data_IF_518126573049
#
_entry.id   IF_518126573049
#
_cell.length_a   1.000
_cell.length_b   1.000
_cell.length_c   1.000
_cell.angle_alpha   90.00
_cell.angle_beta   90.00
_cell.angle_gamma   90.00
#
_symmetry.space_group_name_H-M   'P 1'
#
loop_
_entity.id
_entity.type
_entity.pdbx_description
1 polymer ?
#
# COMPACT_ATOMS: atom_id res chain seq x y z
N UNK A 1 -23.46 0.63 -62.39
CA UNK A 1 -24.73 0.51 -61.58
C UNK A 1 -23.78 0.22 -60.43
N UNK A 2 -24.02 0.12 -58.87
CA UNK A 2 -25.31 1.58 -59.09
C UNK A 2 -24.09 2.85 -57.47
N UNK A 3 -24.00 4.10 -58.37
CA UNK A 3 -24.24 5.15 -57.50
C UNK A 3 -25.61 5.62 -57.54
N UNK A 4 -26.86 5.69 -56.37
CA UNK A 4 -28.00 6.18 -55.97
C UNK A 4 -28.31 5.51 -54.49
N UNK A 5 -27.90 6.59 -53.98
CA UNK A 5 -28.89 6.74 -52.74
C UNK A 5 -27.51 7.34 -51.27
N UNK A 6 -27.77 8.56 -51.50
CA UNK A 6 -27.15 9.53 -50.78
C UNK A 6 -28.30 11.20 -50.97
N UNK A 7 -29.02 11.00 -51.48
CA UNK A 7 -29.86 12.23 -51.55
C UNK A 7 -31.12 12.55 -49.59
N UNK A 8 -30.00 11.85 -48.98
CA UNK A 8 -30.64 12.59 -47.36
C UNK A 8 -30.58 14.17 -47.03
N UNK A 9 -31.59 14.26 -47.43
CA UNK A 9 -32.18 16.25 -46.92
C UNK A 9 -31.13 16.36 -45.92
N UNK A 10 -30.09 17.13 -46.30
CA UNK A 10 -29.40 18.21 -45.16
C UNK A 10 -30.85 19.07 -44.44
N UNK A 11 -30.91 19.11 -42.74
CA UNK A 11 -31.57 19.97 -42.66
C UNK A 11 -31.24 21.61 -42.49
N UNK A 12 -31.70 22.55 -42.48
CA UNK A 12 -31.67 23.65 -42.74
C UNK A 12 -30.66 24.52 -40.79
N UNK A 13 -29.64 24.95 -41.40
CA UNK A 13 -28.90 25.30 -39.33
C UNK A 13 -30.27 25.68 -38.86
N UNK A 14 -30.40 25.23 -37.47
CA UNK A 14 -31.69 25.54 -37.04
C UNK A 14 -31.77 26.84 -35.92
N UNK A 15 -30.65 27.75 -36.66
CA UNK A 15 -30.81 28.94 -36.13
C UNK A 15 -31.19 29.86 -37.14
N UNK A 16 -30.94 29.90 -38.32
CA UNK A 16 -30.78 30.63 -39.67
C UNK A 16 -31.85 30.02 -40.52
N UNK A 17 -32.88 29.34 -40.73
CA UNK A 17 -34.34 29.22 -41.19
C UNK A 17 -34.64 30.08 -42.34
N UNK A 18 -33.46 29.59 -43.54
CA UNK A 18 -33.99 29.52 -45.40
C UNK A 18 -32.93 30.19 -46.28
N UNK A 19 -31.76 30.69 -45.73
CA UNK A 19 -30.72 30.59 -46.78
C UNK A 19 -30.03 29.57 -47.22
N UNK A 20 -30.21 29.14 -48.44
CA UNK A 20 -29.74 28.55 -49.62
C UNK A 20 -28.74 29.10 -50.09
N UNK A 21 -27.28 29.77 -49.07
CA UNK A 21 -26.13 29.62 -49.78
C UNK A 21 -25.20 28.27 -50.44
N UNK A 22 -24.21 28.65 -50.65
CA UNK A 22 -23.91 27.24 -51.20
C UNK A 22 -22.49 26.77 -50.42
N UNK A 23 -22.72 25.68 -50.08
CA UNK A 23 -21.47 24.09 -49.65
C UNK A 23 -21.82 24.49 -47.94
N UNK A 24 -22.79 23.94 -46.94
CA UNK A 24 -22.37 23.37 -45.61
C UNK A 24 -21.30 22.41 -45.56
N UNK A 25 -20.81 23.19 -44.44
CA UNK A 25 -20.22 21.78 -43.28
C UNK A 25 -21.05 21.05 -42.55
N UNK A 26 -20.67 19.59 -42.83
CA UNK A 26 -21.85 18.43 -42.38
C UNK A 26 -20.89 18.09 -41.17
N UNK A 27 -21.48 17.85 -39.88
CA UNK A 27 -20.56 16.60 -38.93
C UNK A 27 -21.70 15.59 -39.11
N UNK A 28 -20.21 14.35 -39.05
CA UNK A 28 -21.12 13.10 -39.25
C UNK A 28 -21.18 11.67 -37.49
N UNK A 29 -21.17 13.13 -36.84
CA UNK A 29 -21.31 12.24 -35.67
C UNK A 29 -23.02 12.83 -34.89
N UNK A 30 -23.47 13.87 -35.33
CA UNK A 30 -24.68 14.37 -35.30
C UNK A 30 -25.80 14.78 -36.78
N UNK A 31 -25.35 14.69 -37.83
CA UNK A 31 -25.91 14.52 -38.99
C UNK A 31 -26.69 16.27 -39.09
N UNK A 32 -25.74 17.48 -38.87
CA UNK A 32 -25.92 19.05 -38.67
C UNK A 32 -25.44 19.65 -39.49
N UNK A 33 -25.90 20.71 -39.80
CA UNK A 33 -25.31 21.64 -41.00
C UNK A 33 -25.37 22.89 -40.32
N UNK A 34 -24.08 23.88 -40.34
CA UNK A 34 -23.85 25.12 -39.97
C UNK A 34 -23.29 26.08 -41.05
N UNK A 35 -24.11 27.22 -41.10
CA UNK A 35 -24.12 28.51 -41.92
C UNK A 35 -22.61 29.01 -41.30
N UNK A 36 -21.93 30.00 -42.47
CA UNK A 36 -21.02 30.77 -41.83
C UNK A 36 -21.24 32.18 -40.84
N UNK A 37 -22.37 32.60 -41.04
CA UNK A 37 -22.81 33.47 -39.81
C UNK A 37 -22.79 32.99 -39.00
N UNK A 38 -23.25 31.81 -38.19
CA UNK A 38 -23.44 30.98 -37.19
C UNK A 38 -22.33 31.03 -36.51
N UNK A 39 -21.10 30.07 -37.19
CA UNK A 39 -19.91 30.01 -36.36
C UNK A 39 -19.17 30.96 -35.78
N UNK A 40 -19.52 32.16 -35.81
CA UNK A 40 -19.17 33.46 -35.86
C UNK A 40 -19.66 34.42 -33.75
N UNK A 41 -20.05 33.80 -33.06
CA UNK A 41 -20.70 34.63 -32.13
C UNK A 41 -19.49 34.06 -30.84
N UNK A 42 -19.69 34.96 -29.40
CA UNK A 42 -19.02 34.90 -28.40
C UNK A 42 -19.06 33.57 -27.84
N UNK A 43 -17.62 33.05 -27.79
CA UNK A 43 -17.35 31.64 -27.66
C UNK A 43 -17.77 31.63 -25.39
N UNK A 44 -19.11 30.98 -25.26
CA UNK A 44 -18.91 30.62 -23.80
C UNK A 44 -19.58 28.52 -23.63
N UNK A 45 -18.66 28.48 -22.98
CA UNK A 45 -19.21 27.25 -22.99
C UNK A 45 -19.77 26.19 -23.53
N UNK A 46 -18.74 25.04 -24.48
CA UNK A 46 -19.45 24.31 -25.16
C UNK A 46 -18.49 23.27 -24.51
N UNK A 47 -18.94 22.14 -24.11
CA UNK A 47 -18.35 20.91 -23.14
C UNK A 47 -17.17 20.42 -23.80
N UNK A 48 -15.92 20.05 -23.66
CA UNK A 48 -14.75 19.63 -24.19
C UNK A 48 -14.30 18.39 -24.69
N UNK A 49 -15.68 17.61 -24.73
CA UNK A 49 -15.70 16.19 -25.55
C UNK A 49 -16.79 15.95 -27.03
N UNK A 50 -17.43 17.03 -27.15
CA UNK A 50 -17.68 16.38 -28.61
C UNK A 50 -18.04 18.29 -29.48
N UNK A 51 -17.51 18.62 -30.72
CA UNK A 51 -16.81 19.79 -31.95
C UNK A 51 -17.90 20.36 -32.52
N UNK A 52 -17.32 21.22 -33.04
CA UNK A 52 -18.17 22.30 -34.18
C UNK A 52 -16.81 23.19 -34.76
N UNK A 53 -17.07 23.77 -36.30
CA UNK A 53 -16.20 23.48 -37.61
C UNK A 53 -14.79 24.11 -37.06
N UNK A 54 -14.74 25.13 -36.37
CA UNK A 54 -13.19 25.62 -36.33
C UNK A 54 -12.48 24.38 -36.24
N UNK A 55 -12.81 23.54 -35.79
CA UNK A 55 -12.32 21.89 -35.27
C UNK A 55 -11.46 21.13 -36.52
N UNK A 56 -11.59 21.51 -37.54
CA UNK A 56 -11.54 20.83 -39.10
C UNK A 56 -10.65 21.36 -39.93
N UNK A 57 -10.55 22.91 -39.63
CA UNK A 57 -9.34 24.08 -40.75
C UNK A 57 -8.35 24.12 -40.59
N UNK A 58 -7.61 24.13 -39.96
CA UNK A 58 -6.41 25.31 -38.95
C UNK A 58 -5.36 24.26 -38.21
N UNK A 59 -5.56 22.54 -38.63
CA UNK A 59 -4.68 21.51 -38.44
C UNK A 59 -4.29 20.64 -39.78
N UNK A 60 -4.02 21.38 -40.93
CA UNK A 60 -2.63 21.70 -40.84
C UNK A 60 -1.21 20.85 -40.71
N UNK A 61 -1.25 19.77 -41.39
CA UNK A 61 -0.12 19.16 -42.10
C UNK A 61 0.97 18.25 -40.50
N UNK A 62 0.85 17.29 -41.21
CA UNK A 62 2.08 16.16 -40.92
C UNK A 62 2.37 15.99 -39.02
N UNK A 63 2.06 14.62 -38.87
CA UNK A 63 2.46 13.99 -38.08
C UNK A 63 2.81 14.44 -36.26
N UNK A 64 2.98 15.30 -36.34
CA UNK A 64 3.75 16.04 -34.90
C UNK A 64 2.39 16.25 -34.24
N UNK A 65 1.03 16.41 -34.84
CA UNK A 65 -0.31 16.53 -33.96
C UNK A 65 -0.90 15.37 -33.40
N UNK A 66 -0.82 14.32 -33.76
CA UNK A 66 -1.15 13.38 -32.64
C UNK A 66 -0.22 13.54 -31.43
N UNK A 67 0.93 13.71 -31.42
CA UNK A 67 1.63 14.21 -30.47
C UNK A 67 1.34 15.29 -29.63
N UNK A 68 0.81 16.52 -30.32
CA UNK A 68 0.87 18.12 -29.56
C UNK A 68 -0.39 17.94 -28.77
N UNK A 69 -1.53 16.92 -29.77
CA UNK A 69 -3.00 16.63 -29.02
C UNK A 69 -3.10 16.21 -27.83
N UNK A 70 -2.27 14.35 -28.08
CA UNK A 70 -1.72 13.93 -26.69
C UNK A 70 -1.15 14.62 -25.69
N UNK A 71 -0.62 15.46 -26.46
CA UNK A 71 0.30 16.12 -25.44
C UNK A 71 -0.28 17.40 -24.70
N UNK A 72 -1.37 18.31 -25.69
CA UNK A 72 -1.91 19.40 -25.03
C UNK A 72 -3.04 18.46 -24.27
N UNK A 73 -3.76 17.19 -24.29
CA UNK A 73 -5.12 16.68 -23.50
C UNK A 73 -4.26 15.99 -22.73
N UNK A 74 -2.86 15.33 -22.78
CA UNK A 74 -2.37 15.02 -22.20
C UNK A 74 -2.20 16.51 -20.69
N UNK A 75 -1.39 17.48 -20.78
CA UNK A 75 -1.64 18.47 -20.21
C UNK A 75 -2.97 19.06 -19.22
N UNK A 76 -3.82 19.13 -19.62
CA UNK A 76 -5.62 19.71 -19.52
C UNK A 76 -6.15 18.25 -18.52
N UNK A 77 -6.02 17.29 -19.32
CA UNK A 77 -6.71 15.63 -18.78
C UNK A 77 -5.62 15.26 -17.55
N UNK A 78 -4.19 15.55 -17.72
CA UNK A 78 -3.57 15.39 -16.48
C UNK A 78 -4.24 16.20 -15.09
N UNK A 79 -4.80 17.52 -15.39
CA UNK A 79 -5.06 17.95 -14.23
C UNK A 79 -6.19 17.71 -13.69
N UNK A 80 -7.17 17.68 -14.81
CA UNK A 80 -8.73 17.64 -14.46
C UNK A 80 -9.04 15.91 -14.56
N UNK A 81 -8.33 14.99 -15.12
CA UNK A 81 -8.67 13.46 -14.16
C UNK A 81 -7.55 12.87 -13.12
N UNK A 82 -6.76 13.76 -12.51
CA UNK A 82 -6.22 13.93 -11.36
C UNK A 82 -7.48 13.82 -10.42
N UNK A 83 -8.56 14.75 -10.88
CA UNK A 83 -9.64 14.49 -9.66
C UNK A 83 -10.27 13.06 -10.14
N UNK A 84 -10.57 12.68 -11.14
CA UNK A 84 -11.68 11.89 -11.32
C UNK A 84 -11.12 10.59 -11.27
N UNK A 85 -9.78 10.28 -11.71
CA UNK A 85 -8.82 9.14 -11.53
C UNK A 85 -8.59 8.96 -9.61
N UNK A 86 -8.84 9.86 -9.00
CA UNK A 86 -8.26 10.03 -7.29
C UNK A 86 -9.99 10.17 -6.94
N UNK A 87 -11.29 9.53 -7.52
CA UNK A 87 -12.43 9.66 -6.99
C UNK A 87 -12.94 8.24 -7.46
N UNK A 88 -12.37 7.75 -8.24
CA UNK A 88 -12.21 6.22 -8.55
C UNK A 88 -11.53 5.38 -7.19
N UNK A 89 -10.10 6.05 -7.24
CA UNK A 89 -9.15 5.13 -6.20
C UNK A 89 -9.89 4.89 -4.81
N UNK A 90 -10.62 3.59 -4.41
CA UNK A 90 -11.06 3.07 -3.15
C UNK A 90 -9.99 3.80 -2.57
N UNK A 91 -8.56 3.88 -2.23
CA UNK A 91 -8.61 4.06 -1.16
C UNK A 91 -7.20 5.33 -0.93
N UNK A 92 -6.70 5.55 0.01
CA UNK A 92 -6.24 6.79 0.34
C UNK A 92 -4.55 6.54 -0.13
N UNK A 93 -3.87 5.45 0.23
CA UNK A 93 -2.97 5.58 -0.10
C UNK A 93 -2.53 5.26 -1.30
N UNK A 94 -3.42 5.08 -2.49
CA UNK A 94 -3.53 4.62 -3.81
C UNK A 94 -3.19 6.18 -4.51
N UNK A 95 -4.36 6.52 -4.21
CA UNK A 95 -4.31 8.61 -4.26
C UNK A 95 -3.07 8.80 -3.72
N UNK A 96 -2.18 8.50 -2.83
CA UNK A 96 -1.07 9.28 -2.31
C UNK A 96 -0.24 8.89 -3.67
N UNK A 97 0.14 7.74 -4.18
CA UNK A 97 0.87 6.97 -5.51
C UNK A 97 1.01 7.86 -6.07
N UNK A 98 -0.39 7.63 -7.03
CA UNK A 98 -1.18 8.40 -7.85
C UNK A 98 -0.38 9.99 -7.96
N UNK A 99 -0.71 10.88 -7.10
CA UNK A 99 -0.04 12.09 -7.01
C UNK A 99 1.07 12.17 -6.86
N UNK A 100 2.37 11.38 -6.34
CA UNK A 100 3.55 11.25 -6.39
C UNK A 100 4.10 10.61 -7.57
N UNK A 101 3.42 9.38 -8.33
CA UNK A 101 3.74 9.72 -9.85
C UNK A 101 3.19 10.98 -10.35
N UNK A 102 2.98 11.38 -10.56
CA UNK A 102 2.59 12.48 -11.37
C UNK A 102 3.29 13.51 -11.35
N UNK A 103 3.59 13.81 -10.06
CA UNK A 103 4.34 15.39 -9.52
C UNK A 103 5.98 14.72 -10.28
N UNK A 104 6.51 13.07 -9.57
CA UNK A 104 7.76 12.82 -10.43
C UNK A 104 7.63 12.78 -11.88
N UNK A 105 6.44 12.74 -12.63
CA UNK A 105 6.56 12.86 -14.57
C UNK A 105 6.39 14.79 -14.65
N UNK A 106 5.88 15.28 -13.76
CA UNK A 106 5.77 17.44 -14.11
C UNK A 106 7.66 17.22 -14.22
N UNK A 107 8.06 16.99 -12.67
CA UNK A 107 9.76 17.26 -12.37
C UNK A 107 10.47 16.78 -13.47
N UNK A 108 10.19 15.52 -14.09
CA UNK A 108 10.88 14.92 -15.25
C UNK A 108 10.85 15.90 -16.93
N UNK A 109 9.51 16.52 -17.00
CA UNK A 109 8.65 16.93 -18.03
C UNK A 109 9.49 18.60 -17.86
N UNK A 110 9.99 19.27 -16.94
CA UNK A 110 10.44 20.37 -16.55
C UNK A 110 12.10 20.27 -16.79
N UNK A 111 12.90 19.24 -16.45
CA UNK A 111 14.32 19.15 -17.01
C UNK A 111 14.55 19.08 -18.55
N UNK A 112 13.46 17.84 -18.73
CA UNK A 112 13.67 17.85 -19.88
C UNK A 112 12.62 18.54 -21.27
N UNK A 113 12.32 19.52 -21.07
CA UNK A 113 11.13 20.34 -21.75
C UNK A 113 9.63 19.72 -22.28
N UNK A 114 9.58 18.63 -21.66
CA UNK A 114 8.32 17.26 -21.96
C UNK A 114 7.50 17.10 -21.13
N UNK A 115 6.61 18.30 -20.90
CA UNK A 115 5.43 18.30 -20.15
C UNK A 115 4.41 17.26 -20.31
N UNK A 116 4.79 16.41 -20.92
CA UNK A 116 3.44 15.25 -21.36
C UNK A 116 3.24 13.96 -21.32
N UNK A 117 2.21 13.25 -21.35
CA UNK A 117 2.45 12.05 -20.59
C UNK A 117 3.41 10.97 -21.74
N UNK A 118 3.93 10.06 -21.17
CA UNK A 118 4.53 9.29 -22.27
C UNK A 118 3.75 8.61 -23.48
N UNK A 119 3.84 8.94 -24.89
CA UNK A 119 3.16 8.35 -26.06
C UNK A 119 3.55 7.21 -25.95
N UNK A 120 5.34 6.48 -25.91
CA UNK A 120 5.80 5.42 -26.29
C UNK A 120 6.50 4.95 -25.48
N UNK A 121 6.69 3.00 -26.16
CA UNK A 121 7.30 2.92 -24.68
C UNK A 121 9.29 3.14 -24.41
N UNK A 122 9.90 3.59 -25.27
CA UNK A 122 10.90 4.54 -25.42
C UNK A 122 10.69 5.51 -24.35
N UNK A 123 9.88 6.96 -24.16
CA UNK A 123 9.62 7.61 -23.42
C UNK A 123 9.17 7.23 -22.02
N UNK A 124 8.89 6.32 -21.91
CA UNK A 124 8.59 5.69 -20.62
C UNK A 124 9.91 5.13 -20.32
N UNK A 125 10.89 4.54 -20.91
CA UNK A 125 12.39 4.25 -20.88
C UNK A 125 13.15 5.19 -20.24
N UNK A 126 12.96 6.57 -20.78
CA UNK A 126 13.61 7.43 -20.31
C UNK A 126 13.23 7.95 -18.99
N UNK A 127 12.25 8.01 -18.43
CA UNK A 127 11.46 8.44 -17.22
C UNK A 127 12.39 7.53 -16.60
N UNK A 128 11.91 5.98 -16.86
CA UNK A 128 12.12 4.89 -15.76
C UNK A 128 13.77 5.34 -15.68
N UNK A 129 15.05 5.36 -16.55
CA UNK A 129 16.51 5.61 -16.41
C UNK A 129 16.63 6.70 -15.28
N UNK A 130 15.50 8.34 -16.11
CA UNK A 130 15.49 9.26 -15.18
C UNK A 130 15.29 8.84 -13.84
N UNK A 131 14.30 8.38 -13.17
CA UNK A 131 14.10 8.18 -11.73
C UNK A 131 14.70 7.11 -11.16
N UNK A 132 15.60 6.03 -11.95
CA UNK A 132 16.48 5.53 -11.11
C UNK A 132 18.22 6.29 -11.56
N UNK A 133 18.58 7.17 -11.84
CA UNK A 133 19.55 7.46 -12.24
C UNK A 133 20.13 9.13 -12.16
N UNK A 134 19.19 9.51 -12.20
CA UNK A 134 19.11 11.28 -12.29
C UNK A 134 18.36 11.65 -10.96
N UNK A 135 16.97 11.36 -11.18
CA UNK A 135 16.42 12.14 -10.02
C UNK A 135 16.86 11.87 -8.96
N UNK A 136 16.43 13.35 -7.92
CA UNK A 136 17.29 13.51 -6.41
C UNK A 136 16.46 13.57 -5.88
N UNK A 137 15.84 12.79 -4.42
CA UNK A 137 16.95 11.49 -4.54
C UNK A 137 16.35 10.98 -5.83
N UNK A 138 17.26 9.24 -5.43
CA UNK A 138 16.78 8.72 -7.19
C UNK A 138 15.67 7.41 -6.94
N UNK A 139 14.82 7.05 -7.19
CA UNK A 139 13.88 5.96 -6.44
C UNK A 139 14.75 4.34 -6.64
N UNK A 140 13.69 3.21 -5.70
CA UNK A 140 14.02 2.19 -5.96
C UNK A 140 13.07 1.55 -6.79
N UNK A 141 13.63 0.55 -7.47
CA UNK A 141 13.01 -0.36 -8.69
C UNK A 141 11.03 -0.48 -8.21
N UNK A 142 11.07 -0.73 -6.88
CA UNK A 142 10.02 -1.25 -6.93
C UNK A 142 8.82 0.04 -6.50
N UNK A 143 9.54 1.44 -6.54
CA UNK A 143 9.16 2.46 -6.27
C UNK A 143 8.62 2.95 -7.77
N UNK A 144 9.37 2.64 -8.78
CA UNK A 144 9.62 3.34 -10.57
C UNK A 144 8.40 2.16 -10.48
N UNK A 145 8.67 0.85 -10.09
CA UNK A 145 7.08 0.35 -10.72
C UNK A 145 6.16 0.12 -10.79
N UNK A 146 5.61 1.04 -9.56
CA UNK A 146 4.48 1.41 -9.07
C UNK A 146 4.11 2.73 -9.80
N UNK A 147 4.93 3.66 -10.13
CA UNK A 147 4.79 4.95 -11.00
C UNK A 147 4.61 4.65 -12.68
N UNK A 148 5.37 3.61 -12.77
CA UNK A 148 4.71 3.21 -14.25
C UNK A 148 3.55 2.81 -14.50
N UNK A 149 3.23 1.70 -13.17
CA UNK A 149 1.68 1.33 -12.82
C UNK A 149 0.34 2.13 -12.87
N UNK A 150 0.70 3.26 -12.40
CA UNK A 150 -0.41 4.58 -12.09
C UNK A 150 -0.54 5.11 -13.82
N UNK A 151 0.97 5.23 -14.95
CA UNK A 151 0.51 5.68 -15.98
C UNK A 151 0.01 4.63 -16.90
N UNK A 152 0.31 3.19 -16.87
CA UNK A 152 -0.65 2.03 -17.33
C UNK A 152 -2.18 2.32 -16.98
N UNK A 153 -2.33 2.50 -16.07
CA UNK A 153 -3.72 2.74 -15.66
C UNK A 153 -4.43 3.75 -16.03
N UNK A 154 -3.62 5.05 -16.47
CA UNK A 154 -4.37 6.25 -17.15
C UNK A 154 -4.38 5.89 -18.21
N UNK A 155 -3.77 5.16 -18.83
CA UNK A 155 -3.69 4.62 -20.43
C UNK A 155 -5.15 3.70 -20.56
N UNK A 156 -4.91 3.20 -19.53
CA UNK A 156 -6.12 2.27 -19.52
C UNK A 156 -7.65 3.07 -19.86
N UNK A 157 -7.33 3.50 -18.05
CA UNK A 157 -9.17 4.46 -18.46
C UNK A 157 -9.47 5.50 -19.72
N UNK A 158 -8.04 6.06 -20.12
CA UNK A 158 -8.14 6.60 -21.36
C UNK A 158 -9.21 6.23 -22.44
N UNK A 159 -7.87 4.72 -22.49
CA UNK A 159 -8.97 4.25 -23.71
C UNK A 159 -10.34 3.92 -23.34
N UNK A 160 -10.88 3.72 -22.09
CA UNK A 160 -11.95 2.95 -22.20
C UNK A 160 -13.24 3.70 -22.01
N UNK A 161 -12.90 5.35 -21.67
CA UNK A 161 -13.56 6.16 -21.78
C UNK A 161 -13.64 6.72 -22.95
N UNK A 162 -12.61 6.86 -23.47
CA UNK A 162 -13.04 7.63 -24.99
C UNK A 162 -13.52 6.71 -26.47
N UNK A 163 -12.78 5.27 -25.83
CA UNK A 163 -13.23 3.87 -26.86
C UNK A 163 -12.38 4.45 -28.09
N UNK A 164 -11.59 4.89 -28.25
CA UNK A 164 -10.50 4.82 -29.10
C UNK A 164 -9.59 3.67 -29.00
N UNK A 165 -8.64 3.26 -30.39
CA UNK A 165 -7.65 2.06 -29.66
C UNK A 165 -6.29 2.81 -29.61
N UNK A 166 -6.35 3.58 -28.06
CA UNK A 166 -5.13 3.87 -27.75
C UNK A 166 -3.89 3.15 -26.93
N UNK A 167 -2.83 3.14 -27.80
CA UNK A 167 -2.19 2.12 -27.37
C UNK A 167 -1.82 2.63 -25.79
N UNK A 168 -0.97 1.38 -24.94
CA UNK A 168 -0.62 1.52 -23.60
C UNK A 168 0.85 1.51 -23.49
N UNK A 169 1.68 2.82 -23.52
CA UNK A 169 3.37 2.40 -23.79
C UNK A 169 3.64 2.02 -22.52
N UNK A 170 3.52 2.02 -21.30
CA UNK A 170 3.88 1.16 -20.23
C UNK A 170 3.63 -0.50 -20.08
N UNK A 171 2.78 -1.05 -20.55
CA UNK A 171 2.14 -2.09 -20.48
C UNK A 171 3.38 -3.40 -21.81
N UNK A 172 4.14 -3.24 -22.75
CA UNK A 172 4.86 -2.90 -24.09
C UNK A 172 6.09 -4.08 -22.78
N UNK A 173 6.00 -5.48 -23.85
CA UNK A 173 7.44 -6.04 -23.46
C UNK A 173 8.41 -5.42 -22.85
N UNK A 174 9.16 -4.27 -23.95
CA UNK A 174 10.35 -3.74 -23.28
C UNK A 174 10.29 -2.94 -22.15
N UNK A 175 9.33 -1.96 -21.94
CA UNK A 175 9.33 -1.59 -20.15
C UNK A 175 9.05 -3.04 -19.44
N UNK A 176 8.31 -3.83 -19.47
CA UNK A 176 8.55 -4.65 -18.83
C UNK A 176 9.84 -5.68 -18.46
N UNK A 177 10.98 -5.79 -19.75
CA UNK A 177 11.90 -5.93 -19.36
C UNK A 177 13.10 -5.20 -18.80
N UNK A 178 12.56 -3.66 -18.89
CA UNK A 178 13.32 -2.61 -18.67
C UNK A 178 13.46 -2.47 -17.13
N UNK A 179 12.39 -2.57 -16.70
CA UNK A 179 11.83 -2.58 -14.89
C UNK A 179 12.01 -3.89 -14.38
N UNK A 180 12.37 -5.39 -15.17
CA UNK A 180 13.03 -6.36 -14.81
C UNK A 180 14.33 -6.42 -14.33
N UNK A 181 15.51 -6.01 -15.52
CA UNK A 181 16.71 -5.16 -15.29
C UNK A 181 17.10 -4.49 -14.61
N UNK A 182 16.35 -3.05 -14.18
CA UNK A 182 16.29 -2.31 -12.98
C UNK A 182 16.10 -3.14 -11.89
N UNK A 183 15.11 -3.77 -11.46
CA UNK A 183 14.93 -4.95 -10.37
C UNK A 183 15.90 -5.43 -9.92
N UNK A 184 17.07 -6.10 -10.99
CA UNK A 184 17.75 -6.91 -11.05
C UNK A 184 19.45 -6.37 -10.80
N UNK A 185 19.59 -5.16 -11.30
CA UNK A 185 21.00 -4.14 -11.04
C UNK A 185 20.70 -3.27 -9.91
N UNK A 186 20.08 -2.41 -9.78
CA UNK A 186 19.90 -1.76 -8.90
C UNK A 186 18.91 -1.54 -7.71
N UNK A 187 19.30 -2.51 -7.24
CA UNK A 187 19.17 -2.80 -5.85
C UNK A 187 19.89 -1.70 -4.89
N UNK A 188 18.89 -0.63 -4.02
CA UNK A 188 19.46 0.16 -3.17
C UNK A 188 19.73 -1.00 -1.82
N UNK A 189 20.58 -0.16 -1.00
CA UNK A 189 21.12 -0.85 -0.18
C UNK A 189 19.75 -1.77 1.17
N UNK A 190 19.71 -2.67 1.79
CA UNK A 190 18.94 -3.55 2.58
C UNK A 190 17.87 -2.27 3.31
N UNK A 191 17.01 -1.49 2.92
CA UNK A 191 15.79 -0.82 3.29
C UNK A 191 14.40 -1.90 3.76
N UNK A 192 14.63 -3.14 3.88
CA UNK A 192 14.09 -4.16 4.59
C UNK A 192 14.24 -3.93 5.68
N UNK A 193 13.18 -4.39 7.02
CA UNK A 193 12.93 -4.31 8.16
C UNK A 193 13.86 -5.29 8.54
N UNK A 194 14.19 -5.53 9.45
CA UNK A 194 14.70 -6.91 10.03
C UNK A 194 14.01 -7.69 11.17
N UNK A 195 13.46 -9.07 10.93
CA UNK A 195 12.98 -9.42 12.00
C UNK A 195 13.84 -9.33 13.55
N UNK A 196 13.54 -9.78 14.81
CA UNK A 196 14.55 -9.54 15.94
C UNK A 196 14.89 -11.02 16.08
N UNK A 197 15.81 -11.51 16.51
CA UNK A 197 15.81 -12.63 16.74
C UNK A 197 15.11 -13.16 18.29
N UNK A 198 14.82 -14.69 18.28
CA UNK A 198 14.30 -14.86 19.70
C UNK A 198 14.91 -13.77 21.36
N UNK A 199 16.22 -14.04 21.30
CA UNK A 199 17.02 -13.38 22.38
C UNK A 199 16.49 -11.84 22.59
N UNK A 200 16.63 -10.72 21.20
CA UNK A 200 16.55 -9.58 21.44
C UNK A 200 14.95 -9.19 21.75
N UNK A 201 13.69 -10.03 21.11
CA UNK A 201 12.52 -9.92 21.45
C UNK A 201 11.90 -10.32 22.74
N UNK A 202 12.55 -10.95 23.22
CA UNK A 202 12.49 -11.41 24.78
C UNK A 202 13.33 -9.92 25.71
N UNK A 203 14.69 -9.43 25.23
CA UNK A 203 15.15 -8.84 25.86
C UNK A 203 14.15 -7.33 25.73
N UNK A 204 13.25 -6.69 24.60
CA UNK A 204 12.85 -6.01 24.38
C UNK A 204 11.65 -5.86 25.29
N UNK A 205 11.31 -7.18 25.18
CA UNK A 205 9.70 -7.23 25.91
C UNK A 205 9.92 -6.91 27.33
N UNK A 206 11.00 -6.87 27.87
CA UNK A 206 11.50 -6.74 29.31
C UNK A 206 11.59 -5.79 29.73
N UNK A 207 12.79 -4.92 29.14
CA UNK A 207 13.29 -4.10 29.35
C UNK A 207 13.35 -2.79 28.44
N UNK A 208 12.56 -3.12 27.45
CA UNK A 208 12.59 -1.69 25.93
C UNK A 208 11.26 -0.95 26.25
N UNK A 209 10.46 -1.09 27.54
CA UNK A 209 9.22 -0.02 27.94
C UNK A 209 9.38 0.50 29.13
N UNK A 210 8.78 1.41 29.50
CA UNK A 210 8.96 2.41 30.53
C UNK A 210 7.35 2.21 31.23
N UNK A 211 7.51 0.83 32.01
CA UNK A 211 6.12 0.36 32.29
C UNK A 211 5.40 1.55 33.37
N UNK A 212 6.37 2.88 33.94
CA UNK A 212 5.96 3.81 34.95
C UNK A 212 5.26 4.94 33.92
N UNK A 213 4.89 4.40 32.94
CA UNK A 213 4.64 5.56 31.33
C UNK A 213 3.51 5.33 31.02
N UNK A 214 2.49 6.43 31.07
CA UNK A 214 1.36 5.78 29.69
C UNK A 214 2.04 5.48 28.71
N UNK A 215 3.22 6.16 27.84
CA UNK A 215 3.63 6.36 26.87
C UNK A 215 4.55 4.75 26.21
N UNK A 216 5.25 4.28 27.39
CA UNK A 216 5.76 3.02 27.51
C UNK A 216 5.33 1.59 27.72
N UNK A 217 3.50 1.95 28.50
CA UNK A 217 2.68 1.32 28.45
C UNK A 217 1.91 0.98 27.24
N UNK A 218 1.52 2.07 26.62
CA UNK A 218 0.78 2.09 25.57
C UNK A 218 1.65 1.12 24.05
N UNK A 219 3.24 1.92 24.02
CA UNK A 219 4.05 0.94 23.06
C UNK A 219 4.64 -0.25 23.02
N UNK A 220 4.54 -0.66 24.83
CA UNK A 220 4.74 -2.72 24.85
C UNK A 220 3.42 -2.83 24.29
N UNK A 221 1.90 -2.62 24.58
CA UNK A 221 1.24 -3.46 24.15
C UNK A 221 0.74 -3.32 22.34
N UNK A 222 1.08 -2.38 22.24
CA UNK A 222 0.97 -1.98 20.83
C UNK A 222 2.35 -2.92 19.87
N UNK A 223 3.08 -3.37 20.46
CA UNK A 223 4.33 -3.98 20.23
C UNK A 223 4.04 -5.49 20.11
N UNK A 224 3.08 -5.92 20.93
CA UNK A 224 2.73 -6.78 21.55
C UNK A 224 1.85 -7.36 20.36
N UNK A 225 0.69 -6.75 20.21
CA UNK A 225 -0.60 -6.79 19.17
C UNK A 225 0.36 -6.73 17.64
N UNK A 226 1.19 -5.97 17.13
CA UNK A 226 1.97 -6.51 16.04
C UNK A 226 2.53 -7.21 15.60
N UNK A 227 3.07 -7.76 17.02
CA UNK A 227 4.08 -9.12 17.16
C UNK A 227 3.54 -10.75 17.35
N UNK A 228 2.64 -10.53 18.25
CA UNK A 228 1.46 -11.72 18.61
C UNK A 228 0.19 -12.05 18.11
N UNK A 229 -0.48 -10.47 17.30
CA UNK A 229 -1.58 -10.62 16.72
C UNK A 229 -1.08 -10.79 15.36
N UNK A 230 -0.29 -11.08 15.18
CA UNK A 230 1.04 -10.27 13.53
C UNK A 230 0.40 -9.87 12.70
N UNK A 231 -0.33 -8.05 13.67
CA UNK A 231 -1.25 -7.64 12.47
C UNK A 231 -0.47 -6.65 11.76
N UNK A 232 -0.92 -6.02 11.06
CA UNK A 232 -0.37 -4.63 10.18
C UNK A 232 -0.11 -4.00 10.70
N UNK A 233 0.65 -2.55 11.04
CA UNK A 233 0.52 -1.37 12.07
C UNK A 233 -0.95 -0.93 11.17
N UNK A 234 -0.87 -0.21 10.19
CA UNK A 234 -2.39 0.16 9.76
C UNK A 234 -3.82 -0.21 10.11
N UNK A 235 -3.47 -1.66 10.50
CA UNK A 235 -4.88 -2.18 11.27
C UNK A 235 -5.07 -2.33 12.52
N UNK A 236 -3.68 -2.33 13.21
CA UNK A 236 -3.84 -2.70 14.63
C UNK A 236 -3.90 -1.24 15.31
N UNK A 237 -3.57 0.28 14.98
CA UNK A 237 -4.16 1.82 14.55
C UNK A 237 -5.43 1.84 14.89
N UNK A 238 -6.33 1.41 13.97
CA UNK A 238 -7.67 1.25 13.90
C UNK A 238 -8.37 0.28 14.49
N UNK A 239 -8.04 -0.70 15.19
CA UNK A 239 -8.57 -0.97 16.64
C UNK A 239 -9.69 -0.62 17.17
N UNK A 240 -10.79 -0.67 17.25
CA UNK A 240 -11.79 -0.23 18.30
C UNK A 240 -12.21 -1.03 19.19
N UNK A 241 -11.83 -0.16 20.77
CA UNK A 241 -12.19 -0.73 21.79
C UNK A 241 -13.51 -0.03 22.71
N UNK A 242 -14.17 -0.93 23.05
CA UNK A 242 -15.46 -0.52 23.81
C UNK A 242 -15.28 -1.31 24.51
N UNK A 243 -15.42 -0.24 26.17
CA UNK A 243 -15.26 -1.10 27.24
C UNK A 243 -15.97 -0.03 28.45
N UNK A 244 -16.22 -0.94 29.75
CA UNK A 244 -17.06 0.19 30.66
C UNK A 244 -15.90 -0.37 31.78
N UNK A 245 -15.65 0.32 32.84
CA UNK A 245 -15.36 0.01 34.16
C UNK A 245 -15.76 -0.14 35.11
N UNK A 246 -15.94 -1.25 35.55
CA UNK A 246 -17.29 -1.31 36.83
C UNK A 246 -16.05 -1.56 38.14
N UNK A 247 -16.73 -0.90 38.76
CA UNK A 247 -16.16 -0.82 40.83
C UNK A 247 -16.49 -2.71 41.07
N UNK A 248 -14.93 -3.54 41.27
CA UNK A 248 -15.16 -4.32 41.71
C UNK A 248 -13.93 -5.28 43.03
N UNK A 249 -14.88 -4.96 44.49
CA UNK A 249 -14.11 -5.26 45.42
C UNK A 249 -13.05 -6.56 45.37
N UNK A 250 -13.29 -7.36 44.47
CA UNK A 250 -12.01 -8.62 44.25
C UNK A 250 -11.10 -8.43 43.63
N UNK A 251 -11.06 -7.13 42.65
CA UNK A 251 -9.68 -6.66 41.90
C UNK A 251 -8.91 -5.81 42.86
N UNK A 252 -7.26 -6.09 42.46
CA UNK A 252 -6.44 -5.30 42.88
C UNK A 252 -6.47 -3.83 42.97
N UNK A 253 -6.95 -3.04 41.73
CA UNK A 253 -7.33 -2.47 41.19
C UNK A 253 -8.60 -1.99 41.56
N UNK A 254 -9.56 -2.54 42.40
CA UNK A 254 -11.18 -2.10 42.97
C UNK A 254 -11.91 -1.98 41.46
N UNK A 255 -11.23 -2.26 40.18
CA UNK A 255 -12.05 -1.92 38.92
C UNK A 255 -11.87 -3.03 37.91
N UNK A 256 -13.20 -3.75 37.54
CA UNK A 256 -12.93 -4.71 36.29
C UNK A 256 -13.41 -4.16 34.71
N UNK A 257 -13.01 -4.79 33.96
CA UNK A 257 -13.11 -4.36 32.75
C UNK A 257 -14.53 -5.26 32.14
N UNK A 258 -15.13 -4.57 31.67
CA UNK A 258 -16.35 -5.13 30.94
C UNK A 258 -16.35 -4.75 29.16
N UNK A 259 -16.01 -5.46 28.86
CA UNK A 259 -16.21 -5.09 27.04
C UNK A 259 -17.71 -5.56 26.19
N UNK A 260 -17.97 -4.48 25.71
CA UNK A 260 -18.96 -3.91 24.83
C UNK A 260 -18.93 -5.64 23.69
N UNK A 261 -20.24 -6.22 23.05
CA UNK A 261 -20.12 -7.33 21.99
C UNK A 261 -19.72 -6.66 20.90
N UNK A 262 -19.56 -5.43 20.73
CA UNK A 262 -19.00 -4.84 18.90
C UNK A 262 -17.91 -4.65 19.35
N UNK A 263 -17.14 -4.48 20.47
CA UNK A 263 -15.25 -4.18 20.60
C UNK A 263 -14.29 -5.02 19.79
N UNK A 264 -13.93 -4.57 18.90
CA UNK A 264 -12.80 -5.50 18.05
C UNK A 264 -11.64 -5.59 18.83
N UNK A 265 -11.69 -5.65 20.56
CA UNK A 265 -11.10 -5.92 21.23
C UNK A 265 -11.51 -6.55 22.24
N UNK A 266 -10.98 -8.05 23.11
CA UNK A 266 -11.34 -8.61 24.39
C UNK A 266 -10.76 -9.32 25.12
N UNK A 267 -10.82 -9.40 26.70
CA UNK A 267 -10.35 -10.32 27.23
C UNK A 267 -11.31 -11.70 27.03
N UNK A 268 -10.52 -12.91 26.69
CA UNK A 268 -11.30 -14.42 26.55
C UNK A 268 -10.76 -15.17 27.41
N UNK A 269 -10.80 -15.26 28.61
CA UNK A 269 -10.09 -16.26 29.89
C UNK A 269 -8.75 -15.88 29.63
N UNK A 270 -8.13 -16.55 28.99
CA UNK A 270 -6.61 -16.94 29.28
C UNK A 270 -6.25 -16.18 27.99
N UNK A 271 -6.23 -15.49 27.13
CA UNK A 271 -5.92 -14.61 25.69
C UNK A 271 -6.60 -13.45 25.55
N UNK A 272 -6.30 -12.79 24.69
CA UNK A 272 -6.64 -11.35 23.84
C UNK A 272 -7.47 -11.93 22.64
N UNK A 273 -8.91 -11.96 22.56
CA UNK A 273 -9.09 -11.75 21.19
C UNK A 273 -9.50 -10.67 20.40
N UNK A 274 -9.10 -10.47 19.32
CA UNK A 274 -8.85 -9.48 18.20
C UNK A 274 -9.73 -10.08 17.21
N UNK A 275 -10.91 -9.32 16.68
CA UNK A 275 -11.65 -9.33 15.46
C UNK A 275 -11.12 -8.43 14.26
N UNK A 276 -10.34 -8.82 13.43
CA UNK A 276 -10.03 -7.80 12.38
C UNK A 276 -11.11 -7.97 11.32
N UNK A 277 -12.01 -6.60 11.24
CA UNK A 277 -12.87 -6.89 10.22
C UNK A 277 -12.21 -6.55 8.85
N UNK A 278 -10.83 -5.55 8.80
CA UNK A 278 -10.45 -4.33 7.58
C UNK A 278 -8.63 -4.76 8.26
N UNK A 279 -8.52 -5.47 6.50
CA UNK A 279 -7.08 -4.92 6.05
C UNK A 279 -6.57 -4.92 4.99
N UNK A 280 -5.86 -4.56 3.89
CA UNK A 280 -5.64 -4.09 2.73
C UNK A 280 -6.00 -5.51 1.73
N UNK A 281 -6.16 -6.75 2.46
CA UNK A 281 -6.60 -7.69 1.60
C UNK A 281 -7.86 -8.51 2.40
N UNK A 282 -7.86 -8.09 3.38
CA UNK A 282 -9.43 -8.98 4.29
C UNK A 282 -10.55 -8.52 3.46
N UNK A 283 -11.56 -9.20 2.51
CA UNK A 283 -12.73 -9.16 2.12
C UNK A 283 -13.63 -9.83 3.09
N UNK A 284 -15.03 -9.92 3.03
CA UNK A 284 -16.02 -10.33 3.93
C UNK A 284 -16.11 -11.57 4.01
N UNK A 285 -14.69 -12.38 3.27
CA UNK A 285 -15.09 -14.13 3.52
C UNK A 285 -13.61 -14.32 4.34
N UNK A 286 -12.55 -13.19 4.54
CA UNK A 286 -11.51 -13.42 5.25
C UNK A 286 -11.26 -12.64 7.04
N UNK A 287 -12.55 -12.01 7.21
CA UNK A 287 -12.48 -11.63 8.17
C UNK A 287 -12.19 -12.42 9.07
N UNK A 288 -11.70 -12.43 10.48
CA UNK A 288 -11.29 -13.62 11.25
C UNK A 288 -10.53 -13.03 12.58
N UNK A 289 -10.86 -13.76 13.70
CA UNK A 289 -10.66 -13.69 15.03
C UNK A 289 -9.03 -14.45 15.08
N UNK A 290 -8.57 -13.28 15.75
CA UNK A 290 -6.87 -13.62 15.74
C UNK A 290 -6.64 -13.54 17.82
N UNK A 291 -5.92 -14.80 17.99
CA UNK A 291 -5.57 -14.78 19.20
C UNK A 291 -4.20 -14.74 19.92
N UNK A 292 -4.32 -13.57 20.80
CA UNK A 292 -2.88 -13.74 21.37
C UNK A 292 -3.05 -14.41 22.78
N UNK A 293 -2.16 -14.68 22.81
CA UNK A 293 -2.10 -15.90 24.00
C UNK A 293 -1.57 -14.70 25.72
N UNK A 294 -1.85 -15.56 26.60
CA UNK A 294 -1.68 -15.12 27.66
C UNK A 294 0.04 -15.38 28.17
N UNK A 295 1.13 -14.85 28.87
CA UNK A 295 2.16 -15.18 28.92
C UNK A 295 3.59 -15.61 28.00
N UNK A 296 3.06 -14.83 26.84
CA UNK A 296 3.94 -14.58 25.69
C UNK A 296 5.28 -14.24 25.77
N UNK A 297 6.41 -14.78 26.19
CA UNK A 297 7.44 -14.96 26.42
C UNK A 297 7.61 -14.47 28.06
N UNK A 298 6.81 -14.79 28.59
CA UNK A 298 6.80 -14.46 30.31
C UNK A 298 5.71 -12.89 30.23
N UNK A 299 5.13 -12.59 29.26
CA UNK A 299 4.01 -11.29 29.32
C UNK A 299 3.24 -11.71 29.75
N UNK A 300 2.44 -11.29 30.56
CA UNK A 300 0.89 -11.00 30.37
C UNK A 300 0.15 -10.60 29.61
N UNK A 301 0.14 -11.08 28.92
CA UNK A 301 -0.53 -10.31 27.77
C UNK A 301 -2.42 -9.58 27.74
N UNK A 302 -2.59 -10.36 28.69
CA UNK A 302 -4.62 -9.74 29.36
C UNK A 302 -4.08 -9.28 30.24
N UNK A 303 -3.02 -9.21 30.89
CA UNK A 303 -2.77 -8.71 32.12
C UNK A 303 -2.70 -7.08 31.90
N UNK A 304 -1.84 -7.34 31.25
CA UNK A 304 -0.90 -5.72 30.95
C UNK A 304 -2.26 -4.91 29.83
N UNK A 305 -3.37 -5.27 29.22
CA UNK A 305 -4.07 -4.31 28.69
C UNK A 305 -5.13 -4.58 29.47
N UNK A 306 -5.62 -5.20 30.28
CA UNK A 306 -6.28 -4.78 31.38
C UNK A 306 -6.18 -3.77 32.32
N UNK A 307 -4.65 -4.02 32.98
CA UNK A 307 -4.22 -2.54 33.32
C UNK A 307 -3.83 -1.56 32.56
N UNK A 308 -3.97 -1.34 31.16
CA UNK A 308 -3.83 -0.27 30.18
C UNK A 308 -5.22 0.49 30.21
N UNK A 309 -6.29 -0.85 30.61
CA UNK A 309 -7.53 0.10 30.45
C UNK A 309 -8.32 0.46 31.51
N UNK A 310 -7.49 0.14 32.42
CA UNK A 310 -8.15 0.31 34.03
C UNK A 310 -6.89 1.53 34.22
N UNK A 311 -5.97 2.25 34.28
CA UNK A 311 -4.80 2.94 34.35
C UNK A 311 -4.99 4.08 33.26
N UNK A 312 -4.55 3.55 31.88
CA UNK A 312 -4.29 4.96 31.19
C UNK A 312 -5.38 5.13 30.58
N UNK A 313 -7.17 4.54 30.57
CA UNK A 313 -8.32 4.75 30.23
C UNK A 313 -8.26 5.42 29.13
N UNK A 314 -7.58 4.52 27.58
CA UNK A 314 -7.98 5.07 26.16
C UNK A 314 -9.49 4.95 26.10
N UNK A 315 -9.57 6.41 24.95
CA UNK A 315 -11.19 6.63 25.31
C UNK A 315 -12.01 5.20 24.56
N UNK A 316 -12.97 4.60 25.39
CA UNK A 316 -13.99 3.78 24.56
C UNK A 316 -14.62 4.22 23.60
N UNK A 317 -14.56 3.38 22.80
CA UNK A 317 -15.06 3.59 21.40
C UNK A 317 -14.56 4.09 20.60
N UNK A 318 -13.38 4.75 20.78
CA UNK A 318 -11.83 5.06 20.26
C UNK A 318 -11.48 4.02 19.67
N UNK A 319 -9.82 4.34 19.48
CA UNK A 319 -8.98 3.74 18.84
C UNK A 319 -8.26 3.17 20.05
N UNK A 320 -7.93 1.77 20.35
CA UNK A 320 -7.47 1.16 21.33
C UNK A 320 -5.57 2.36 21.59
N UNK A 321 -5.07 2.09 20.44
CA UNK A 321 -4.23 2.73 20.34
C UNK A 321 -4.28 4.26 19.74
N UNK A 322 -4.94 5.04 20.27
CA UNK A 322 -5.22 6.26 20.55
C UNK A 322 -3.38 7.02 20.96
N UNK A 323 -2.77 7.87 20.64
CA UNK A 323 -1.48 8.54 21.00
C UNK A 323 -1.67 9.01 22.28
N UNK A 324 -1.45 9.16 23.42
CA UNK A 324 -1.79 9.68 24.39
C UNK A 324 -0.74 11.12 24.49
N UNK A 325 -1.58 12.24 24.86
CA UNK A 325 -1.12 13.69 24.59
C UNK A 325 0.56 13.89 25.41
N UNK A 326 0.42 13.28 26.35
CA UNK A 326 1.41 13.10 27.51
C UNK A 326 1.94 11.75 27.80
N UNK A 327 2.91 11.12 26.63
CA UNK A 327 3.51 10.09 26.72
C UNK A 327 4.41 9.83 27.78
N UNK A 328 4.95 10.63 28.44
CA UNK A 328 5.95 10.55 29.66
C UNK A 328 5.81 10.75 31.08
N UNK A 329 3.94 11.41 31.43
CA UNK A 329 3.26 11.44 32.09
C UNK A 329 3.35 9.67 33.14
N UNK A 330 4.00 9.86 34.43
CA UNK A 330 4.06 8.66 35.08
C UNK A 330 2.47 8.55 35.64
N UNK A 331 2.74 7.08 35.44
CA UNK A 331 1.37 6.63 36.37
C UNK A 331 1.38 4.84 37.05
N UNK A 332 0.18 4.75 37.44
CA UNK A 332 -0.34 4.06 38.84
C UNK A 332 -1.43 3.62 39.34
N UNK A 333 -1.49 2.11 39.48
CA UNK A 333 -2.77 2.55 40.52
C UNK A 333 -3.23 3.48 40.91
N UNK A 334 -2.52 4.05 41.95
CA UNK A 334 -3.11 4.93 42.69
C UNK A 334 -3.24 6.61 42.01
N UNK A 335 -2.04 6.44 40.46
CA UNK A 335 -2.18 7.52 40.33
C UNK A 335 -2.84 7.42 38.91
N UNK A 336 -3.74 7.22 37.93
CA UNK A 336 -4.37 6.80 36.83
C UNK A 336 -3.90 8.43 35.89
N UNK A 337 -4.15 7.94 34.89
CA UNK A 337 -3.32 8.80 34.04
C UNK A 337 -4.78 9.53 33.50
N UNK A 338 -4.33 10.85 33.86
CA UNK A 338 -5.87 12.41 33.75
C UNK A 338 -5.30 12.58 32.55
N UNK A 339 -4.93 12.22 31.67
CA UNK A 339 -4.49 13.29 30.28
C UNK A 339 -5.34 13.06 29.09
N UNK A 340 -4.82 13.46 28.11
CA UNK A 340 -5.83 13.39 26.93
C UNK A 340 -4.94 12.38 26.15
N UNK A 341 -5.75 12.03 25.18
CA UNK A 341 -5.82 11.03 24.07
C UNK A 341 -5.77 11.92 22.70
N UNK A 342 -5.05 11.93 21.60
CA UNK A 342 -5.24 12.29 20.22
C UNK A 342 -6.26 11.66 19.38
N UNK A 343 -6.83 12.30 18.89
CA UNK A 343 -8.00 11.95 17.98
C UNK A 343 -7.46 11.01 16.62
N UNK A 344 -6.59 11.05 16.09
CA UNK A 344 -5.82 10.83 14.92
C UNK A 344 -5.50 9.68 15.41
N UNK A 345 -5.21 8.09 14.19
CA UNK A 345 -4.45 6.74 14.95
C UNK A 345 -3.19 7.28 14.90
N UNK A 346 -2.29 5.97 15.98
CA UNK A 346 -1.00 6.18 16.42
C UNK A 346 -0.59 6.08 14.51
N UNK A 347 0.44 6.89 14.45
CA UNK A 347 1.50 6.59 13.39
C UNK A 347 2.99 6.51 13.60
N UNK A 348 3.18 6.47 14.64
CA UNK A 348 4.81 6.50 14.94
C UNK A 348 5.39 5.01 15.58
N UNK A 349 4.84 3.81 14.62
CA UNK A 349 5.23 2.59 15.05
C UNK A 349 6.57 2.06 14.96
N UNK A 350 7.09 2.99 13.61
CA UNK A 350 8.17 2.72 13.49
C UNK A 350 9.53 3.25 14.36
N UNK A 351 9.30 4.40 14.91
CA UNK A 351 9.62 5.34 15.73
C UNK A 351 9.48 4.82 17.35
N UNK A 352 8.52 4.23 17.70
CA UNK A 352 8.29 2.90 18.68
C UNK A 352 9.20 1.51 18.71
N UNK A 353 9.16 1.43 17.82
CA UNK A 353 10.05 -0.18 17.69
C UNK A 353 11.63 0.25 18.05
N UNK A 354 11.51 1.28 17.08
CA UNK A 354 13.70 2.27 17.82
C UNK A 354 13.55 2.29 18.91
N UNK A 355 12.78 3.16 19.39
CA UNK A 355 12.89 3.83 21.25
C UNK A 355 13.03 2.32 21.83
N UNK A 356 12.10 1.18 21.59
CA UNK A 356 12.26 0.34 22.50
C UNK A 356 13.48 -0.89 22.54
N UNK A 357 13.98 -0.94 21.40
CA UNK A 357 15.12 -1.87 20.74
C UNK A 357 16.04 -0.78 21.40
N UNK A 358 16.46 0.84 21.31
CA UNK A 358 17.23 1.08 22.48
C UNK A 358 17.44 1.26 23.20
N UNK A 359 16.63 0.95 24.04
CA UNK A 359 16.15 1.03 25.23
C UNK A 359 16.43 -0.18 26.36
N UNK A 360 16.46 -1.44 25.20
CA UNK A 360 16.70 -2.70 25.20
C UNK A 360 18.56 -2.65 25.27
N UNK A 361 18.95 -1.92 23.89
CA UNK A 361 20.08 -1.86 24.02
C UNK A 361 21.07 -0.82 23.68
N UNK A 362 20.64 -0.38 24.94
CA UNK A 362 21.75 1.50 25.07
C UNK A 362 22.71 1.30 24.03
N UNK A 363 23.70 0.04 24.35
CA UNK A 363 25.22 0.02 23.51
C UNK A 363 24.92 0.18 21.66
N UNK A 364 23.71 -0.33 21.25
CA UNK A 364 23.80 0.31 20.09
C UNK A 364 23.74 0.71 18.93
N UNK A 365 24.60 0.73 18.27
CA UNK A 365 24.54 1.60 16.85
C UNK A 365 23.29 2.50 16.31
N UNK A 366 23.36 3.42 16.02
CA UNK A 366 22.54 4.01 15.43
C UNK A 366 22.24 3.16 13.69
N UNK A 367 22.63 2.85 13.44
CA UNK A 367 22.52 2.39 12.62
C UNK A 367 21.76 0.26 11.96
N UNK A 368 22.22 0.22 13.09
CA UNK A 368 21.56 -1.00 13.62
C UNK A 368 20.10 -0.76 13.99
N UNK A 369 19.69 0.63 14.92
CA UNK A 369 18.18 0.27 15.13
C UNK A 369 17.39 1.01 13.81
N UNK A 370 18.05 1.33 12.69
CA UNK A 370 17.56 2.11 11.49
C UNK A 370 17.32 0.26 10.96
N UNK A 371 17.73 -0.75 11.56
CA UNK A 371 17.47 -2.37 10.96
C UNK A 371 15.68 -2.58 11.41
N UNK A 372 15.26 -1.67 12.35
CA UNK A 372 13.59 -2.13 12.92
C UNK A 372 12.84 -1.14 12.41
N UNK A 373 11.81 -1.50 12.40
CA UNK A 373 10.57 -0.85 12.62
C UNK A 373 9.19 -1.39 12.56
N UNK A 374 7.73 -0.78 12.46
CA UNK A 374 6.64 -1.14 12.62
C UNK A 374 6.39 -2.60 11.88
N UNK A 375 7.00 -2.91 11.27
CA UNK A 375 6.81 -4.59 10.96
C UNK A 375 7.72 -5.89 11.46
N UNK A 376 8.80 -4.91 11.97
CA UNK A 376 9.78 -6.60 12.77
C UNK A 376 8.76 -6.88 13.72
N UNK A 377 7.89 -6.53 14.82
CA UNK A 377 7.35 -7.69 15.50
C UNK A 377 6.85 -8.55 14.49
N UNK A 378 5.86 -8.53 13.45
CA UNK A 378 5.32 -8.86 12.43
C UNK A 378 6.17 -10.30 11.87
N UNK A 379 7.09 -10.10 11.73
CA UNK A 379 7.97 -10.88 11.18
C UNK A 379 8.90 -11.59 11.63
N UNK A 380 9.34 -11.00 13.09
CA UNK A 380 9.65 -12.38 13.76
C UNK A 380 8.23 -13.35 14.31
N UNK A 381 7.39 -12.98 14.78
CA UNK A 381 6.85 -14.18 14.90
C UNK A 381 6.51 -15.03 13.62
N UNK A 382 6.39 -14.73 12.36
CA UNK A 382 6.52 -15.56 11.00
C UNK A 382 7.58 -16.36 10.95
N UNK A 383 8.96 -15.83 11.85
CA UNK A 383 9.92 -16.78 11.72
C UNK A 383 10.15 -18.09 12.95
N UNK A 384 9.42 -17.19 13.71
CA UNK A 384 9.52 -18.58 14.95
C UNK A 384 8.48 -19.36 14.91
N UNK A 385 6.95 -18.78 13.87
CA UNK A 385 6.44 -20.37 14.19
C UNK A 385 6.65 -20.93 12.80
N UNK A 386 7.43 -20.67 11.81
CA UNK A 386 7.68 -21.56 10.93
C UNK A 386 9.26 -21.97 11.21
N UNK A 387 10.15 -21.93 12.26
CA UNK A 387 11.51 -22.51 12.74
C UNK A 387 10.71 -23.81 13.81
N UNK A 388 9.75 -23.52 14.55
CA UNK A 388 8.85 -24.97 15.37
C UNK A 388 8.15 -25.27 14.32
N UNK A 389 6.96 -24.74 13.64
CA UNK A 389 6.53 -26.00 12.74
C UNK A 389 6.79 -26.19 11.45
N UNK A 390 7.70 -25.65 10.85
CA UNK A 390 8.12 -25.61 9.16
C UNK A 390 6.34 -25.65 8.56
N UNK A 391 5.27 -25.14 9.06
CA UNK A 391 4.39 -25.40 8.21
C UNK A 391 4.22 -23.76 7.66
N UNK A 392 4.42 -23.41 6.34
CA UNK A 392 4.02 -22.41 5.95
C UNK A 392 2.52 -21.62 5.84
N UNK A 393 1.91 -23.22 5.71
CA UNK A 393 0.26 -22.62 5.67
C UNK A 393 -0.53 -22.20 7.18
N UNK A 394 0.25 -22.71 8.11
CA UNK A 394 0.12 -21.84 10.00
C UNK A 394 0.75 -20.43 9.87
N UNK A 395 1.92 -20.34 9.08
CA UNK A 395 2.31 -18.88 9.29
C UNK A 395 1.38 -18.13 8.14
N UNK A 396 1.03 -18.36 7.19
CA UNK A 396 -0.59 -17.65 6.10
C UNK A 396 -1.43 -17.55 7.39
N UNK A 397 -1.97 -18.51 7.64
CA UNK A 397 -3.17 -18.54 8.39
C UNK A 397 -2.99 -17.16 9.59
N UNK A 398 -1.67 -18.00 10.58
CA UNK A 398 -2.03 -17.08 11.61
C UNK A 398 -1.82 -15.11 11.11
N UNK A 399 -0.68 -15.30 10.08
CA UNK A 399 -0.18 -13.67 9.90
C UNK A 399 -1.72 -12.98 8.68
N UNK A 400 -2.52 -13.83 8.27
CA UNK A 400 -3.22 -13.53 7.18
C UNK A 400 -3.13 -12.96 5.99
N UNK A 401 -1.84 -13.40 5.27
CA UNK A 401 -1.21 -13.38 4.16
C UNK A 401 -2.46 -14.28 3.44
N UNK A 402 -2.64 -13.75 2.02
CA UNK A 402 -3.63 -13.92 0.96
C UNK A 402 -3.06 -15.49 0.13
N UNK A 403 -4.01 -16.24 0.07
CA UNK A 403 -3.78 -17.45 -0.55
C UNK A 403 -2.89 -16.92 -2.29
N UNK A 404 -1.45 -17.27 -2.36
CA UNK A 404 -1.26 -17.12 -3.64
C UNK A 404 0.38 -16.11 -3.54
N UNK A 405 0.00 -14.96 -2.17
CA UNK A 405 1.37 -14.31 -1.08
C UNK A 405 2.67 -15.34 -0.96
N UNK A 406 2.63 -16.02 -1.67
CA UNK A 406 3.78 -17.28 -1.15
C UNK A 406 5.10 -16.22 -1.28
N UNK A 407 5.82 -15.16 -2.18
CA UNK A 407 5.93 -14.13 -2.32
C UNK A 407 6.38 -13.57 -1.23
N UNK A 408 5.32 -12.66 -0.80
CA UNK A 408 5.24 -11.98 0.73
C UNK A 408 5.78 -12.60 2.16
N UNK A 409 5.30 -14.01 2.30
CA UNK A 409 5.73 -15.02 3.32
C UNK A 409 7.23 -15.13 2.91
N UNK A 410 7.81 -15.43 1.89
CA UNK A 410 9.41 -15.76 1.59
C UNK A 410 10.34 -14.50 1.74
N UNK A 411 9.66 -13.42 1.90
CA UNK A 411 10.59 -11.96 1.88
C UNK A 411 10.67 -12.05 3.37
N UNK A 412 10.22 -12.66 4.51
CA UNK A 412 10.24 -12.91 5.78
C UNK A 412 11.27 -13.72 6.07
N UNK A 413 11.64 -14.87 5.19
CA UNK A 413 12.41 -15.90 5.51
C UNK A 413 13.64 -15.69 4.49
N UNK A 414 15.00 -15.24 5.24
CA UNK A 414 16.38 -15.10 5.27
C UNK A 414 16.76 -16.47 5.90
N UNK A 415 17.44 -17.68 4.94
CA UNK A 415 17.94 -19.15 5.43
C UNK A 415 18.84 -18.04 5.68
N UNK A 416 19.28 -18.45 6.93
CA UNK A 416 20.95 -18.27 7.23
C UNK A 416 22.06 -19.46 6.27
N UNK A 417 23.15 -19.49 6.46
CA UNK A 417 23.88 -20.31 5.63
C UNK A 417 23.71 -21.69 6.09
N UNK A 418 23.46 -21.97 7.49
CA UNK A 418 23.26 -22.99 7.90
C UNK A 418 21.49 -23.35 7.74
N UNK A 419 20.88 -22.93 7.74
CA UNK A 419 19.63 -23.38 7.43
C UNK A 419 19.53 -23.72 6.18
N UNK A 420 19.97 -23.03 4.94
CA UNK A 420 20.30 -23.43 3.44
C UNK A 420 20.90 -24.91 3.34
N UNK A 421 22.17 -25.00 4.30
CA UNK A 421 22.99 -26.14 4.16
C UNK A 421 21.69 -27.53 4.60
N UNK A 422 21.32 -27.05 5.72
CA UNK A 422 20.26 -28.45 6.44
C UNK A 422 19.30 -28.62 5.40
N UNK A 423 18.45 -27.43 4.77
CA UNK A 423 17.65 -27.79 3.65
C UNK A 423 18.14 -28.77 2.82
N UNK A 424 19.46 -27.90 2.09
CA UNK A 424 20.10 -28.87 0.70
C UNK A 424 20.13 -30.08 1.18
N UNK A 425 20.44 -30.66 2.78
CA UNK A 425 20.85 -32.21 3.30
C UNK A 425 19.77 -32.86 3.09
N UNK A 426 18.89 -32.06 3.57
CA UNK A 426 17.57 -33.11 3.60
C UNK A 426 16.77 -33.26 2.38
N UNK A 427 16.90 -32.52 1.19
CA UNK A 427 16.57 -32.39 0.09
C UNK A 427 17.51 -33.49 -0.68
N UNK A 428 18.74 -33.53 -0.27
CA UNK A 428 19.71 -34.66 -0.80
C UNK A 428 19.40 -35.84 -0.29
N UNK A 429 18.99 -35.91 0.98
CA UNK A 429 18.78 -37.58 1.59
C UNK A 429 17.03 -37.64 1.37
N UNK A 430 16.33 -36.78 0.63
CA UNK A 430 14.71 -37.59 0.07
C UNK A 430 15.20 -37.81 -1.53
N UNK A 431 16.12 -37.28 -2.10
CA UNK A 431 16.10 -37.27 -3.03
C UNK A 431 16.65 -38.73 -3.41
N UNK A 432 18.01 -39.63 -2.52
CA UNK A 432 18.23 -40.81 -2.07
C UNK A 432 17.78 -41.49 -2.22
N UNK A 433 16.80 -41.18 -1.03
CA UNK A 433 15.49 -42.32 -0.50
C UNK A 433 14.71 -42.34 -1.67
N UNK A 434 14.08 -41.54 -2.54
CA UNK A 434 13.10 -41.71 -3.36
C UNK A 434 13.72 -42.34 -4.83
N UNK A 435 14.73 -42.13 -5.11
CA UNK A 435 15.32 -42.44 -5.93
C UNK A 435 16.05 -43.80 -6.57
N UNK A 436 16.09 -44.36 -5.06
CA UNK A 436 16.41 -45.52 -5.22
C UNK A 436 18.24 -45.39 -5.54
N UNK A 437 18.58 -44.45 -5.24
CA UNK A 437 20.39 -44.48 -5.40
C UNK A 437 20.54 -45.98 -4.67
N UNK A 438 21.90 -46.21 -5.70
CA UNK A 438 22.62 -47.51 -5.02
C UNK A 438 23.28 -46.65 -3.72
N UNK A 439 23.92 -47.57 -2.44
CA UNK A 439 24.20 -46.52 -1.41
C UNK A 439 25.42 -46.06 -1.95
N UNK A 440 26.49 -46.70 -2.69
CA UNK A 440 27.47 -46.02 -3.54
C UNK A 440 27.53 -44.51 -3.84
N UNK A 441 26.33 -44.30 -4.72
CA UNK A 441 26.11 -43.01 -5.19
C UNK A 441 25.49 -42.06 -4.26
N UNK A 442 25.09 -42.67 -3.27
CA UNK A 442 24.25 -41.88 -2.11
C UNK A 442 25.38 -41.10 -1.22
N UNK A 443 26.39 -41.85 -1.15
CA UNK A 443 28.00 -41.27 -0.12
C UNK A 443 28.72 -40.36 -1.30
N UNK A 444 28.73 -40.08 -2.34
CA UNK A 444 29.61 -39.35 -3.43
C UNK A 444 28.58 -37.67 -3.13
N UNK A 445 27.18 -37.82 -2.52
CA UNK A 445 26.00 -36.79 -3.00
C UNK A 445 26.81 -35.79 -1.43
N UNK A 446 26.65 -36.81 -0.51
CA UNK A 446 26.91 -36.11 1.16
C UNK A 446 28.29 -35.97 1.67
N UNK A 447 29.56 -36.19 0.75
CA UNK A 447 30.81 -36.10 1.53
C UNK A 447 31.13 -34.77 1.05
N UNK A 448 30.67 -33.69 1.69
CA UNK A 448 31.55 -32.36 1.68
C UNK A 448 31.95 -31.87 2.89
#
# INVERSE_FOLDING_TARGET
MAMQHLTEQSRPCSSCAGSRLPTPLYCVMCHRSLCASCAGGPRRTVCALIRCDDCQAAEAGQYDLLHTVTQRLGRVHLQQQTSEVLLHARRESTVGVHRRALAALTQYGIVYHAITLPTSALQVGHWVTWMLLIRDPTLDPSTIQLYVSVLSDWHQTAREVTRLPLSNPCATPFVRSLLRAAARGYKRGHQAKEPFTARQLVRILHSGFDLCTVGGRHDRLLFCFLGFGPLRPGVTVKLIVHYTLIPDACCPLGLRVAFAADSDVKIIKDHIEIFVSEDKNVDARSRRYVPIPAGVLGVDTPGDLEYYLKVCQPPSGGTLFAAPASPLKKINAAQPFTGTFNKNPYTASCAMVRRAFLRAYPESEEDEQKLFGGGSPRKTLAQLLFAIHRCRRMVIDFGGWADGEQQAVDSYFHYTLEQRCRILQNMLDDLVRVAELPAIDAAVCTQA
#
